data_IF_050074383708
#
_entry.id   IF_050074383708
#
_cell.length_a   1.000
_cell.length_b   1.000
_cell.length_c   1.000
_cell.angle_alpha   90.00
_cell.angle_beta   90.00
_cell.angle_gamma   90.00
#
_symmetry.space_group_name_H-M   'P 1'
#
loop_
_entity.id
_entity.type
_entity.pdbx_description
1 polymer ?
#
# COMPACT_ATOMS: atom_id res chain seq x y z
N UNK A 1 -29.30 -5.08 16.78
CA UNK A 1 -28.09 -4.36 17.04
C UNK A 1 -27.09 -4.65 15.31
N UNK A 2 -27.56 -3.23 14.63
CA UNK A 2 -27.16 -3.49 13.56
C UNK A 2 -24.92 -3.35 13.62
N UNK A 3 -24.65 -3.95 13.34
CA UNK A 3 -23.14 -3.55 12.68
C UNK A 3 -23.01 -3.14 11.70
N UNK A 4 -22.19 -1.67 11.99
CA UNK A 4 -22.00 -0.68 10.80
C UNK A 4 -20.68 -1.36 10.71
N UNK A 5 -20.83 -2.66 9.09
CA UNK A 5 -19.76 -2.94 9.09
C UNK A 5 -18.95 -1.40 7.85
N UNK A 6 -17.83 -1.17 8.78
CA UNK A 6 -16.58 -0.03 8.23
C UNK A 6 -16.71 0.10 7.21
N UNK A 7 -17.19 1.14 5.76
CA UNK A 7 -17.19 1.47 4.93
C UNK A 7 -15.42 1.13 4.78
N UNK A 8 -14.56 0.44 3.52
CA UNK A 8 -13.79 0.78 3.26
C UNK A 8 -13.34 2.06 2.80
N UNK A 9 -11.77 2.67 3.42
CA UNK A 9 -11.78 3.85 3.69
C UNK A 9 -11.57 4.05 1.86
N UNK A 10 -11.56 5.36 1.29
CA UNK A 10 -11.89 5.69 0.02
C UNK A 10 -9.85 5.16 -0.32
N UNK A 11 -9.95 4.72 -1.64
CA UNK A 11 -8.57 4.56 -1.94
C UNK A 11 -7.81 5.53 -2.12
N UNK A 12 -6.66 5.71 -1.81
CA UNK A 12 -5.77 7.04 -2.09
C UNK A 12 -4.51 6.54 -3.02
N UNK A 13 -5.14 6.41 -3.99
CA UNK A 13 -3.80 6.83 -5.51
C UNK A 13 -2.82 7.20 -5.67
N UNK A 14 -1.51 7.20 -5.55
CA UNK A 14 -0.62 7.71 -6.11
C UNK A 14 0.26 7.44 -6.87
N UNK A 15 0.57 8.32 -7.61
CA UNK A 15 2.23 7.91 -8.42
C UNK A 15 3.21 7.44 -7.80
N UNK A 16 3.87 6.68 -8.63
CA UNK A 16 5.48 5.97 -7.69
C UNK A 16 6.30 7.36 -7.16
N UNK A 17 6.63 7.97 -7.49
CA UNK A 17 7.46 8.97 -6.87
C UNK A 17 6.66 9.61 -5.31
N UNK A 18 5.31 10.10 -5.32
CA UNK A 18 4.63 10.27 -4.42
C UNK A 18 4.34 9.33 -3.10
N UNK A 19 4.38 7.63 -3.77
CA UNK A 19 4.34 7.14 -2.45
C UNK A 19 5.90 6.64 -1.88
N UNK A 20 6.50 6.61 -3.17
CA UNK A 20 7.89 6.77 -2.69
C UNK A 20 8.41 7.71 -1.76
N UNK A 21 8.09 9.23 -1.45
CA UNK A 21 8.12 10.12 -0.98
C UNK A 21 7.14 9.71 0.39
N UNK A 22 6.11 9.04 0.78
CA UNK A 22 5.39 9.00 2.17
C UNK A 22 5.34 8.21 2.51
N UNK A 23 6.48 7.18 2.20
CA UNK A 23 7.26 6.34 3.35
C UNK A 23 8.30 6.31 3.58
N UNK A 24 9.23 7.28 2.96
CA UNK A 24 10.72 8.12 2.99
C UNK A 24 11.78 7.21 2.25
N UNK A 25 11.45 6.43 0.91
CA UNK A 25 12.12 5.67 0.19
C UNK A 25 12.26 5.86 -0.92
N UNK A 26 13.59 5.50 -1.72
CA UNK A 26 13.89 5.84 -3.60
C UNK A 26 12.57 4.71 -3.94
N UNK A 27 12.19 5.71 -5.30
CA UNK A 27 10.68 4.72 -6.21
C UNK A 27 11.39 3.96 -6.12
N UNK A 28 12.74 3.33 -6.71
CA UNK A 28 13.30 1.44 -7.02
C UNK A 28 12.31 0.59 -5.88
N UNK A 29 12.63 1.22 -4.29
CA UNK A 29 11.84 0.41 -3.63
C UNK A 29 10.53 -0.12 -4.04
N UNK A 30 9.69 1.06 -4.54
CA UNK A 30 8.09 0.97 -4.94
C UNK A 30 7.82 -0.44 -6.02
N UNK A 31 9.19 -0.31 -6.52
CA UNK A 31 8.74 -1.35 -7.90
C UNK A 31 9.61 -2.83 -7.24
N UNK A 32 10.31 -2.76 -6.33
CA UNK A 32 10.76 -3.88 -5.41
C UNK A 32 9.70 -4.76 -5.00
N UNK A 33 9.14 -3.63 -4.12
CA UNK A 33 8.01 -4.34 -3.32
C UNK A 33 6.92 -4.87 -4.24
N UNK A 34 6.96 -4.26 -5.53
CA UNK A 34 5.39 -4.81 -6.51
C UNK A 34 6.25 -6.48 -6.80
N UNK A 35 7.58 -6.38 -7.61
CA UNK A 35 8.31 -7.45 -8.17
C UNK A 35 7.88 -8.75 -6.71
N UNK A 36 7.88 -8.35 -5.60
CA UNK A 36 7.58 -9.46 -4.17
C UNK A 36 6.45 -9.73 -4.11
N UNK A 37 5.42 -9.10 -4.71
CA UNK A 37 4.28 -9.25 -4.42
C UNK A 37 3.38 -8.45 -3.29
N UNK A 38 4.23 -7.68 -2.55
CA UNK A 38 3.87 -7.32 -1.09
C UNK A 38 2.71 -5.87 -1.49
N UNK A 39 3.10 -4.80 -2.63
CA UNK A 39 2.00 -3.93 -2.67
C UNK A 39 1.28 -4.67 -4.34
N UNK A 40 0.22 -3.84 -4.87
CA UNK A 40 -0.36 -4.23 -6.28
C UNK A 40 0.56 -2.50 -7.34
N UNK A 41 0.48 -2.60 -8.42
CA UNK A 41 1.00 -2.02 -9.39
C UNK A 41 -0.57 -1.94 -10.34
N UNK A 42 -1.16 -0.71 -10.16
CA UNK A 42 -2.56 -0.59 -10.60
C UNK A 42 -2.17 -0.18 -12.17
N UNK A 43 -3.03 -0.72 -12.88
CA UNK A 43 -2.62 0.23 -14.41
C UNK A 43 -3.75 0.84 -15.07
N UNK A 44 -4.01 2.26 -15.44
CA UNK A 44 -4.71 3.16 -15.42
C UNK A 44 -4.88 3.19 -17.08
N UNK A 45 -4.51 2.29 -17.40
CA UNK A 45 -4.09 2.38 -19.37
C UNK A 45 -2.84 1.63 -19.83
N UNK A 46 -2.76 2.50 -21.28
CA UNK A 46 -0.92 1.65 -21.54
C UNK A 46 0.35 1.94 -20.94
N UNK A 47 0.30 3.34 -20.48
CA UNK A 47 1.81 4.20 -19.54
C UNK A 47 1.03 4.28 -18.04
N UNK A 48 -0.44 4.52 -17.68
CA UNK A 48 -0.21 5.01 -16.56
C UNK A 48 -0.38 4.29 -15.13
N UNK A 49 0.52 4.01 -14.41
CA UNK A 49 0.65 3.47 -13.10
C UNK A 49 -0.22 3.93 -11.63
N UNK A 50 -0.96 3.22 -10.97
CA UNK A 50 -0.97 3.97 -9.72
C UNK A 50 -0.98 3.06 -8.77
N UNK A 51 -0.32 3.39 -7.33
CA UNK A 51 -0.09 2.95 -5.92
C UNK A 51 -1.24 2.96 -4.97
N UNK A 52 -2.07 2.09 -4.72
CA UNK A 52 -2.78 2.33 -3.09
C UNK A 52 -2.21 2.82 -2.19
N UNK A 53 -2.02 4.18 -1.38
CA UNK A 53 -1.35 4.18 -0.23
C UNK A 53 -2.06 3.16 0.74
N UNK A 54 -3.22 3.03 0.63
CA UNK A 54 -3.71 1.78 1.64
C UNK A 54 -3.24 0.64 1.81
N UNK A 55 -2.41 0.11 0.71
CA UNK A 55 -2.05 -0.93 0.91
C UNK A 55 -0.60 -0.71 1.64
N UNK A 56 -0.04 -0.22 0.98
CA UNK A 56 1.57 0.10 1.87
C UNK A 56 1.38 0.49 3.59
N UNK A 57 0.35 1.72 3.68
CA UNK A 57 0.03 1.63 5.44
C UNK A 57 -0.20 -0.24 5.77
N UNK A 58 -0.64 -0.59 5.26
CA UNK A 58 -1.37 -2.17 5.47
C UNK A 58 -0.48 -3.10 5.83
N UNK A 59 0.45 -3.09 4.96
CA UNK A 59 1.63 -3.64 4.98
C UNK A 59 2.20 -3.57 6.59
N UNK A 60 2.73 -1.93 6.65
CA UNK A 60 3.24 -1.35 8.01
C UNK A 60 2.44 -2.10 9.00
N UNK A 61 1.63 -1.91 9.06
CA UNK A 61 0.56 -2.35 9.98
C UNK A 61 0.30 -4.47 10.12
N UNK A 62 0.75 -4.95 9.06
CA UNK A 62 0.51 -5.87 9.17
C UNK A 62 2.01 -6.58 10.26
N UNK A 63 3.20 -5.96 9.91
CA UNK A 63 4.34 -6.28 10.16
C UNK A 63 4.53 -6.31 11.87
N UNK A 64 3.58 -4.79 12.37
CA UNK A 64 3.90 -4.46 13.74
C UNK A 64 2.86 -5.31 14.44
N UNK A 65 1.99 -5.80 13.67
CA UNK A 65 0.73 -6.90 14.21
C UNK A 65 1.62 -8.29 14.45
N UNK A 66 2.13 -8.53 13.69
CA UNK A 66 3.36 -10.04 13.73
C UNK A 66 4.07 -10.00 14.68
N UNK A 67 4.54 -8.42 15.24
CA UNK A 67 5.76 -8.16 16.27
C UNK A 67 4.84 -8.78 17.67
N UNK A 68 3.71 -7.89 17.72
CA UNK A 68 2.84 -7.98 18.73
C UNK A 68 2.26 -9.82 19.16
N UNK A 69 2.53 -10.12 18.24
CA UNK A 69 2.27 -11.92 18.11
C UNK A 69 3.35 -13.07 18.82
N UNK A 70 4.05 -12.38 18.47
CA UNK A 70 5.79 -13.37 18.69
C UNK A 70 6.94 -12.74 20.00
N UNK A 71 5.69 -11.77 20.80
CA UNK A 71 6.57 -11.74 22.31
C UNK A 71 5.67 -11.79 23.26
#
# INVERSE_FOLDING_TARGET
>A
MTTTAAEPPPRRWAKKPDAAAYVDVYPETIDNWVERGLIRAYKFGPRLVRYDLNEIDAMGAAATAQEAANG
#
